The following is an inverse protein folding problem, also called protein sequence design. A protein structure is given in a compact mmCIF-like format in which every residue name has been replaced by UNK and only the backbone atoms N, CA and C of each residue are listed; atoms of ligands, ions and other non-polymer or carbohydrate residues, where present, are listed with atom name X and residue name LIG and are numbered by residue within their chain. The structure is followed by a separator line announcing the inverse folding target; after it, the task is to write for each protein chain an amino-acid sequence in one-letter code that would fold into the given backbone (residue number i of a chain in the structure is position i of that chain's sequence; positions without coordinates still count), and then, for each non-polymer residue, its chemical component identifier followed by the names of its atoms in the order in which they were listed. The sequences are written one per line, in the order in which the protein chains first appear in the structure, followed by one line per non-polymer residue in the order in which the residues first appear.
data_IF_562652232579
#
_entry.id   IF_562652232579
#
_cell.length_a   1.000
_cell.length_b   1.000
_cell.length_c   1.000
_cell.angle_alpha   90.00
_cell.angle_beta   90.00
_cell.angle_gamma   90.00
#
_symmetry.space_group_name_H-M   'P 1'
#
loop_
_entity.id
_entity.type
_entity.pdbx_description
1 polymer ?
#
# COMPACT_ATOMS: atom_id res chain seq x y z
N UNK A 1 11.21 -17.88 17.82
CA UNK A 1 10.10 -18.19 18.71
C UNK A 1 9.77 -20.04 18.61
N UNK A 2 9.62 -20.51 17.28
CA UNK A 2 8.94 -21.83 16.68
C UNK A 2 10.11 -22.59 16.90
N UNK A 3 11.27 -22.15 16.68
CA UNK A 3 12.90 -23.10 16.89
C UNK A 3 13.07 -23.84 18.54
N UNK A 4 12.05 -22.84 19.63
CA UNK A 4 12.14 -22.99 20.68
C UNK A 4 11.61 -23.74 21.59
N UNK A 5 10.08 -23.68 20.59
CA UNK A 5 8.90 -24.49 21.03
C UNK A 5 9.49 -25.78 20.57
N UNK A 6 9.70 -26.26 19.15
CA UNK A 6 10.32 -27.70 19.34
C UNK A 6 11.55 -27.75 19.89
N UNK A 7 12.56 -26.82 20.66
CA UNK A 7 13.23 -27.23 21.53
C UNK A 7 12.94 -27.83 22.51
N UNK A 8 12.51 -26.84 23.67
CA UNK A 8 11.41 -27.29 24.41
C UNK A 8 10.29 -28.08 24.75
N UNK A 9 9.24 -28.40 23.78
CA UNK A 9 8.25 -28.87 23.90
C UNK A 9 7.98 -29.98 23.04
N UNK A 10 8.86 -30.13 22.03
CA UNK A 10 9.28 -31.11 21.52
C UNK A 10 11.01 -32.04 21.66
N UNK A 11 11.74 -31.14 22.16
CA UNK A 11 13.01 -32.16 21.95
C UNK A 11 13.68 -32.10 20.81
N UNK A 12 13.08 -31.52 19.31
CA UNK A 12 13.33 -31.27 18.45
C UNK A 12 14.10 -30.61 17.90
N UNK A 13 15.33 -30.36 17.22
CA UNK A 13 16.42 -29.10 16.83
C UNK A 13 15.89 -29.13 15.75
N UNK A 14 16.01 -27.98 15.15
CA UNK A 14 15.18 -27.36 14.25
C UNK A 14 15.88 -27.54 12.55
N UNK A 15 17.28 -28.01 12.77
CA UNK A 15 18.44 -28.31 11.81
C UNK A 15 18.65 -30.06 11.10
N UNK A 16 17.84 -30.74 12.10
CA UNK A 16 17.53 -32.55 11.95
C UNK A 16 16.11 -32.62 11.48
N UNK A 17 15.37 -32.02 10.82
CA UNK A 17 14.13 -31.47 10.24
C UNK A 17 14.20 -31.81 8.68
N UNK A 18 12.92 -32.32 8.29
CA UNK A 18 12.93 -31.79 6.60
C UNK A 18 12.56 -30.65 6.64
N UNK A 19 12.54 -29.71 5.39
CA UNK A 19 11.44 -28.90 5.16
C UNK A 19 10.13 -29.21 5.49
N UNK A 20 9.39 -30.38 4.85
CA UNK A 20 8.11 -30.53 4.65
C UNK A 20 7.57 -30.48 6.27
N UNK A 21 8.38 -31.21 7.10
CA UNK A 21 7.91 -31.81 8.28
C UNK A 21 8.32 -30.47 9.08
N UNK A 22 8.80 -29.25 8.83
CA UNK A 22 9.01 -28.17 9.15
C UNK A 22 7.96 -27.04 8.92
N UNK A 23 7.52 -27.45 7.88
CA UNK A 23 5.86 -26.48 7.21
C UNK A 23 5.01 -27.30 7.98
N UNK A 24 5.20 -28.60 7.95
CA UNK A 24 3.63 -29.31 8.78
C UNK A 24 3.73 -28.63 10.33
N UNK A 25 4.62 -29.16 10.70
CA UNK A 25 4.72 -28.22 12.16
C UNK A 25 4.52 -27.23 12.70
N UNK A 26 5.14 -26.24 11.67
CA UNK A 26 4.85 -24.66 11.67
C UNK A 26 3.55 -24.13 11.36
N UNK A 27 2.95 -25.00 10.76
CA UNK A 27 1.13 -24.89 10.53
C UNK A 27 0.60 -25.29 11.45
N UNK A 28 0.73 -26.47 12.37
CA UNK A 28 -0.07 -26.57 13.33
C UNK A 28 0.51 -25.68 14.62
N UNK A 29 1.37 -25.14 14.60
CA UNK A 29 2.24 -24.59 15.72
C UNK A 29 1.31 -22.96 15.45
N UNK A 30 1.43 -22.42 14.21
CA UNK A 30 0.59 -21.19 14.06
C UNK A 30 -1.21 -20.86 14.34
N UNK A 31 -1.69 -22.62 14.23
CA UNK A 31 -2.90 -22.61 14.12
C UNK A 31 -3.30 -23.19 15.73
N UNK A 32 -2.38 -23.47 16.50
CA UNK A 32 -2.34 -23.21 18.14
C UNK A 32 -2.07 -21.88 18.32
N UNK A 33 -1.22 -21.09 18.16
CA UNK A 33 -0.72 -19.92 18.37
C UNK A 33 -1.68 -19.09 17.97
N UNK A 34 -2.44 -19.23 16.94
CA UNK A 34 -3.82 -17.99 16.69
C UNK A 34 -4.82 -18.46 17.59
N UNK A 35 -5.16 -19.70 17.73
CA UNK A 35 -6.17 -20.21 18.69
C UNK A 35 -6.35 -19.80 20.34
N UNK A 36 -4.97 -19.46 20.61
CA UNK A 36 -4.53 -19.20 22.12
C UNK A 36 -4.54 -20.91 22.75
N UNK A 37 -3.83 -21.42 22.26
CA UNK A 37 -3.77 -23.20 23.46
C UNK A 37 -2.56 -23.19 23.83
N UNK A 38 -1.95 -22.42 22.76
CA UNK A 38 -0.30 -22.60 23.58
C UNK A 38 -0.39 -22.25 25.64
N UNK A 39 0.43 -22.92 25.54
CA UNK A 39 0.70 -22.74 27.19
C UNK A 39 1.37 -21.31 27.23
N UNK A 40 0.31 -20.10 28.46
CA UNK A 40 0.21 -18.66 28.62
C UNK A 40 1.58 -18.28 28.40
N UNK A 41 2.60 -18.82 29.29
CA UNK A 41 3.92 -18.56 29.20
C UNK A 41 4.63 -18.20 27.94
N UNK A 42 3.84 -19.01 26.89
CA UNK A 42 4.75 -18.60 25.25
C UNK A 42 4.01 -17.35 24.58
N UNK A 43 3.00 -16.74 25.41
CA UNK A 43 2.38 -15.58 24.81
C UNK A 43 3.07 -14.20 25.70
N UNK A 44 4.00 -14.51 27.13
CA UNK A 44 4.90 -13.81 27.37
C UNK A 44 5.61 -13.10 26.82
N UNK A 45 6.01 -11.67 26.82
CA UNK A 45 7.36 -10.74 26.38
C UNK A 45 8.36 -11.22 26.33
N UNK A 46 8.38 -11.99 27.94
CA UNK A 46 10.02 -12.65 28.03
C UNK A 46 10.33 -14.00 27.21
N UNK A 47 9.35 -14.97 26.99
CA UNK A 47 9.65 -15.53 26.16
C UNK A 47 10.30 -15.82 24.79
N UNK A 48 9.49 -14.46 24.26
CA UNK A 48 9.88 -13.81 23.04
C UNK A 48 11.11 -13.05 23.12
N UNK A 49 12.07 -12.99 23.78
CA UNK A 49 13.02 -12.41 24.16
C UNK A 49 14.24 -13.20 24.25
N UNK A 50 13.73 -14.16 24.91
CA UNK A 50 14.74 -15.41 25.08
C UNK A 50 14.62 -15.89 23.70
N UNK A 51 13.99 -16.14 22.95
CA UNK A 51 13.80 -16.55 21.61
C UNK A 51 13.85 -15.93 20.34
N UNK A 52 14.51 -14.53 20.65
CA UNK A 52 14.92 -13.35 19.64
C UNK A 52 16.72 -13.75 20.12
N UNK A 53 17.25 -14.06 21.38
CA UNK A 53 18.39 -14.12 21.79
C UNK A 53 19.05 -15.53 21.22
N UNK A 54 18.08 -16.59 21.85
CA UNK A 54 18.84 -17.37 21.14
C UNK A 54 18.59 -18.04 19.45
N UNK A 55 18.08 -16.89 18.39
CA UNK A 55 18.07 -17.04 17.60
C UNK A 55 19.19 -16.59 16.80
N UNK A 56 20.18 -17.79 16.07
CA UNK A 56 21.62 -17.49 15.61
C UNK A 56 21.29 -16.02 14.59
N UNK A 57 22.30 -14.78 14.95
CA UNK A 57 22.60 -13.99 14.38
C UNK A 57 22.31 -13.88 12.44
N UNK A 58 21.62 -14.45 12.04
CA UNK A 58 21.10 -14.10 10.62
C UNK A 58 21.27 -12.67 10.38
N UNK A 59 22.23 -12.31 9.76
CA UNK A 59 22.23 -10.96 9.77
C UNK A 59 21.13 -10.56 8.57
N UNK A 60 20.12 -9.74 8.58
CA UNK A 60 19.04 -9.16 7.64
C UNK A 60 19.68 -9.25 6.19
N UNK A 61 19.76 -10.35 5.45
CA UNK A 61 19.98 -10.32 4.13
C UNK A 61 19.16 -9.45 3.46
N UNK A 62 19.42 -8.13 3.45
CA UNK A 62 18.61 -7.04 2.34
C UNK A 62 19.36 -7.11 1.05
N UNK A 63 18.68 -8.30 0.72
CA UNK A 63 18.66 -8.21 -0.76
C UNK A 63 17.47 -7.79 -1.44
N UNK A 64 18.07 -7.01 -2.48
CA UNK A 64 17.02 -6.26 -3.18
C UNK A 64 15.68 -6.89 -3.39
N UNK A 65 14.93 -6.61 -2.93
CA UNK A 65 13.14 -6.63 -3.26
C UNK A 65 12.92 -8.35 -4.19
N UNK A 66 13.00 -9.35 -3.79
CA UNK A 66 12.12 -10.37 -4.17
C UNK A 66 10.99 -10.31 -3.32
N UNK A 67 9.88 -9.64 -4.42
CA UNK A 67 8.59 -9.83 -4.35
C UNK A 67 8.12 -10.94 -4.30
N UNK A 68 7.51 -11.11 -3.17
CA UNK A 68 6.87 -12.63 -2.68
C UNK A 68 5.93 -12.44 -3.89
N UNK A 69 5.82 -13.63 -4.67
CA UNK A 69 4.70 -13.32 -5.23
C UNK A 69 3.64 -14.62 -5.11
N UNK A 70 2.41 -14.10 -5.29
CA UNK A 70 1.41 -14.79 -4.79
C UNK A 70 1.47 -15.44 -4.83
N UNK A 71 1.19 -17.04 -4.56
CA UNK A 71 0.77 -18.69 -5.16
C UNK A 71 -0.76 -18.03 -6.03
N UNK A 72 -0.33 -18.08 -7.20
CA UNK A 72 -1.08 -17.99 -8.25
C UNK A 72 -2.12 -19.51 -8.30
N UNK A 73 -3.22 -19.43 -7.31
CA UNK A 73 -4.49 -20.47 -7.16
C UNK A 73 -4.87 -20.25 -9.13
N UNK A 74 -4.33 -20.85 -10.16
CA UNK A 74 -5.09 -21.47 -11.48
C UNK A 74 -6.38 -21.72 -10.89
N UNK A 75 -7.42 -21.46 -11.35
CA UNK A 75 -8.56 -21.54 -11.14
C UNK A 75 -8.67 -22.52 -12.22
N UNK A 76 -8.45 -23.48 -11.79
CA UNK A 76 -8.85 -24.81 -13.65
C UNK A 76 -10.75 -24.97 -12.83
N UNK A 77 -11.23 -25.01 -14.22
CA UNK A 77 -12.45 -24.94 -13.94
C UNK A 77 -13.20 -26.51 -13.87
N UNK A 78 -14.02 -27.12 -12.79
CA UNK A 78 -14.48 -28.21 -12.67
C UNK A 78 -16.03 -27.69 -11.92
N UNK A 79 -16.97 -27.54 -12.49
CA UNK A 79 -18.16 -27.63 -12.10
C UNK A 79 -18.08 -29.32 -11.96
N UNK A 80 -18.23 -29.87 -10.89
CA UNK A 80 -19.33 -31.29 -10.55
C UNK A 80 -19.97 -31.44 -9.14
N UNK A 81 -21.61 -31.52 -9.73
CA UNK A 81 -22.25 -31.50 -8.69
C UNK A 81 -22.31 -32.65 -7.91
N UNK A 82 -22.51 -32.58 -6.73
CA UNK A 82 -22.86 -33.53 -5.39
C UNK A 82 -24.25 -32.92 -4.57
N UNK A 83 -25.31 -33.14 -5.23
CA UNK A 83 -26.74 -33.38 -4.16
C UNK A 83 -26.97 -34.93 -4.16
N UNK A 84 -27.62 -35.79 -3.48
CA UNK A 84 -28.16 -36.93 -3.13
C UNK A 84 -27.13 -38.27 -3.01
N UNK A 85 -27.53 -38.85 -1.93
CA UNK A 85 -27.28 -40.31 -1.37
C UNK A 85 -27.14 -40.95 -0.28
N UNK A 86 -28.12 -40.64 0.63
CA UNK A 86 -28.56 -41.47 1.85
C UNK A 86 -27.93 -42.55 2.62
N UNK A 87 -28.45 -43.10 3.67
CA UNK A 87 -28.43 -43.94 4.77
C UNK A 87 -27.26 -44.02 5.88
N UNK A 88 -26.94 -44.02 7.16
CA UNK A 88 -28.09 -44.22 8.16
C UNK A 88 -27.81 -44.72 9.43
N UNK A 89 -28.67 -43.72 10.50
CA UNK A 89 -28.79 -44.45 11.99
C UNK A 89 -29.47 -43.01 12.77
N UNK A 90 -30.31 -43.43 13.91
CA UNK A 90 -31.39 -44.18 13.96
C UNK A 90 -32.29 -43.26 15.19
N UNK A 91 -33.60 -44.04 15.28
CA UNK A 91 -34.55 -44.05 15.84
C UNK A 91 -35.75 -43.23 15.57
N UNK A 92 -36.78 -43.53 15.28
CA UNK A 92 -38.02 -43.29 16.14
C UNK A 92 -39.04 -42.68 16.50
N UNK A 93 -39.34 -41.67 16.60
CA UNK A 93 -40.71 -41.44 17.64
C UNK A 93 -42.01 -40.97 16.66
N UNK A 94 -42.91 -41.37 16.37
CA UNK A 94 -44.30 -40.59 15.88
C UNK A 94 -44.82 -40.39 16.76
N UNK A 95 -45.92 -39.03 16.48
CA UNK A 95 -46.82 -38.50 17.50
C UNK A 95 -47.19 -37.44 15.90
N UNK A 96 -48.62 -38.07 15.44
CA UNK A 96 -49.82 -37.02 14.88
C UNK A 96 -50.24 -35.78 15.88
N UNK A 97 -50.29 -34.56 14.96
CA UNK A 97 -51.27 -33.53 15.47
C UNK A 97 -51.47 -32.66 14.15
N UNK A 98 -52.86 -33.07 13.11
CA UNK A 98 -53.50 -32.40 12.45
C UNK A 98 -53.95 -30.67 13.34
N UNK A 99 -53.54 -29.85 12.66
CA UNK A 99 -54.63 -28.35 13.06
C UNK A 99 -54.70 -27.61 11.83
N UNK A 100 -55.29 -27.65 11.39
CA UNK A 100 -56.07 -26.56 10.21
C UNK A 100 -56.31 -25.25 10.79
N UNK A 101 -55.66 -24.20 10.11
CA UNK A 101 -56.15 -22.76 10.34
C UNK A 101 -56.04 -22.11 8.93
N UNK A 102 -57.11 -21.97 7.72
CA UNK A 102 -56.57 -21.11 6.94
C UNK A 102 -56.70 -19.57 7.65
N UNK A 103 -56.14 -19.14 7.36
CA UNK A 103 -56.29 -17.68 7.26
C UNK A 103 -56.17 -16.54 6.13
N UNK A 104 -56.40 -15.60 5.75
CA UNK A 104 -56.20 -15.14 4.45
C UNK A 104 -55.13 -13.48 4.98
N UNK A 105 -54.05 -13.88 4.30
CA UNK A 105 -53.89 -12.08 3.99
C UNK A 105 -52.85 -11.93 2.57
N UNK A 106 -53.31 -11.94 1.52
CA UNK A 106 -52.86 -11.25 0.35
C UNK A 106 -52.94 -9.73 0.33
N UNK A 107 -51.76 -9.63 0.44
CA UNK A 107 -51.43 -7.89 0.70
C UNK A 107 -49.87 -7.98 -0.07
N UNK A 108 -50.38 -7.81 -1.72
CA UNK A 108 -49.14 -7.25 -2.68
C UNK A 108 -49.82 -7.52 -3.81
N UNK A 109 -49.54 -6.36 -4.79
CA UNK A 109 -49.81 -6.69 -6.45
C UNK A 109 -49.72 -7.87 -7.02
N UNK A 110 -51.16 -8.42 -7.51
CA UNK A 110 -50.68 -9.94 -7.99
C UNK A 110 -50.03 -9.79 -9.15
N UNK A 111 -48.92 -10.25 -9.52
CA UNK A 111 -47.97 -10.93 -10.77
C UNK A 111 -49.07 -11.31 -11.97
N UNK A 112 -48.83 -10.94 -12.95
CA UNK A 112 -49.92 -11.45 -13.69
C UNK A 112 -49.84 -13.31 -14.10
N UNK A 113 -50.37 -13.67 -13.69
CA UNK A 113 -50.45 -15.21 -14.27
C UNK A 113 -50.51 -15.98 -14.95
N UNK A 114 -49.70 -15.88 -15.75
CA UNK A 114 -49.64 -16.16 -17.00
C UNK A 114 -49.70 -18.02 -16.81
N UNK A 115 -50.87 -18.10 -17.60
CA UNK A 115 -51.49 -19.76 -17.70
C UNK A 115 -51.05 -20.37 -18.46
N UNK A 116 -49.80 -21.02 -17.69
CA UNK A 116 -49.22 -22.33 -18.18
C UNK A 116 -50.06 -23.65 -18.90
N UNK A 117 -50.37 -23.23 -20.34
CA UNK A 117 -50.92 -24.27 -21.02
C UNK A 117 -49.59 -25.23 -21.70
N UNK A 118 -49.51 -26.28 -20.46
CA UNK A 118 -48.59 -26.99 -20.78
C UNK A 118 -49.31 -28.15 -22.29
N UNK A 119 -48.95 -27.93 -23.23
CA UNK A 119 -49.03 -27.76 -24.94
C UNK A 119 -48.42 -27.35 -25.80
N UNK A 120 -47.18 -27.89 -26.26
CA UNK A 120 -46.86 -26.78 -27.80
C UNK A 120 -45.20 -26.30 -27.62
N UNK A 121 -44.72 -27.21 -28.03
CA UNK A 121 -43.31 -26.72 -28.53
C UNK A 121 -42.99 -25.38 -29.29
N UNK A 122 -42.23 -24.44 -28.68
CA UNK A 122 -41.73 -23.42 -29.48
C UNK A 122 -41.01 -21.77 -28.88
N UNK A 123 -41.97 -21.88 -27.95
CA UNK A 123 -41.57 -20.00 -27.93
C UNK A 123 -40.27 -19.74 -26.79
N UNK A 124 -39.32 -18.33 -27.18
CA UNK A 124 -38.26 -18.17 -27.11
C UNK A 124 -38.24 -18.03 -25.31
N UNK A 125 -37.46 -19.13 -24.37
CA UNK A 125 -37.68 -18.64 -23.06
C UNK A 125 -37.24 -17.61 -22.51
N UNK A 126 -38.26 -16.62 -21.78
CA UNK A 126 -38.32 -15.06 -21.61
C UNK A 126 -37.50 -15.76 -19.70
N UNK A 127 -36.42 -15.89 -19.82
CA UNK A 127 -35.34 -15.57 -18.98
C UNK A 127 -34.47 -14.90 -18.89
N UNK A 128 -33.56 -14.47 -17.95
CA UNK A 128 -32.55 -13.87 -18.07
C UNK A 128 -31.55 -14.21 -18.87
N UNK A 129 -31.32 -13.51 -20.41
CA UNK A 129 -30.13 -13.89 -21.29
C UNK A 129 -29.08 -13.81 -20.68
N UNK A 130 -29.08 -15.40 -21.46
CA UNK A 130 -27.60 -16.04 -20.45
C UNK A 130 -26.63 -15.01 -21.19
N UNK A 131 -25.30 -14.71 -20.12
CA UNK A 131 -24.70 -13.02 -20.38
C UNK A 131 -23.60 -13.65 -21.42
N UNK A 132 -23.80 -13.26 -22.91
CA UNK A 132 -22.75 -13.11 -23.89
C UNK A 132 -21.17 -13.55 -23.06
N UNK A 133 -20.12 -14.06 -23.47
CA UNK A 133 -18.99 -13.70 -23.87
C UNK A 133 -18.42 -12.39 -23.33
N UNK A 134 -18.81 -11.20 -24.42
CA UNK A 134 -18.20 -10.12 -23.98
C UNK A 134 -18.99 -9.57 -22.28
N UNK A 135 -20.39 -10.10 -21.88
CA UNK A 135 -20.63 -9.52 -20.81
C UNK A 135 -19.88 -10.26 -19.60
N UNK A 136 -19.51 -11.48 -19.84
CA UNK A 136 -18.06 -12.30 -19.11
C UNK A 136 -17.07 -11.27 -18.97
N UNK A 137 -16.64 -10.66 -20.20
CA UNK A 137 -15.33 -10.21 -20.70
C UNK A 137 -14.96 -9.08 -19.76
N UNK A 138 -16.39 -8.32 -19.71
CA UNK A 138 -16.73 -6.82 -19.31
C UNK A 138 -16.50 -6.77 -17.80
N UNK A 139 -17.38 -8.17 -17.09
CA UNK A 139 -17.51 -8.28 -15.68
C UNK A 139 -16.05 -8.50 -14.92
N UNK A 140 -15.37 -9.29 -15.55
CA UNK A 140 -13.64 -9.44 -15.23
C UNK A 140 -12.90 -8.45 -15.37
N UNK A 141 -13.29 -7.53 -16.02
CA UNK A 141 -12.59 -5.95 -16.30
C UNK A 141 -12.24 -5.42 -15.49
N UNK A 142 -14.04 -5.15 -15.17
CA UNK A 142 -14.70 -4.50 -14.05
C UNK A 142 -14.20 -5.06 -12.60
N UNK A 143 -14.09 -6.28 -12.93
CA UNK A 143 -13.35 -6.89 -10.66
C UNK A 143 -12.23 -6.62 -11.23
N UNK A 144 -11.33 -6.44 -11.74
CA UNK A 144 -9.56 -5.91 -12.40
C UNK A 144 -9.79 -4.52 -11.51
N UNK A 145 -11.00 -3.11 -12.52
CA UNK A 145 -10.59 -2.15 -11.81
C UNK A 145 -11.10 -1.78 -10.72
N UNK A 146 -11.73 -2.44 -9.88
CA UNK A 146 -12.16 -2.44 -8.44
C UNK A 146 -11.21 -2.51 -7.51
N UNK A 147 -10.89 -4.15 -7.55
CA UNK A 147 -9.39 -4.43 -7.09
C UNK A 147 -8.29 -3.38 -7.31
N UNK A 148 -7.81 -2.65 -8.45
CA UNK A 148 -7.07 -1.92 -8.31
C UNK A 148 -7.13 -0.61 -8.05
N UNK A 149 -8.48 -0.11 -8.16
CA UNK A 149 -9.25 1.40 -7.35
C UNK A 149 -8.59 0.71 -5.49
N UNK A 150 -9.82 -0.46 -5.07
CA UNK A 150 -9.61 -0.44 -3.91
C UNK A 150 -8.03 -0.59 -3.32
N UNK A 151 -7.33 -0.88 -4.23
CA UNK A 151 -6.03 -1.13 -3.34
C UNK A 151 -5.04 0.35 -3.66
N UNK A 152 -5.27 1.48 -4.31
CA UNK A 152 -5.07 2.41 -4.71
C UNK A 152 -5.93 3.13 -3.64
N UNK A 153 -6.79 3.20 -2.99
CA UNK A 153 -7.96 4.21 -1.92
C UNK A 153 -7.32 3.64 -0.59
N UNK A 154 -7.39 2.30 -0.45
CA UNK A 154 -6.02 1.85 1.06
C UNK A 154 -4.83 2.48 1.26
N UNK A 155 -4.42 2.57 0.03
CA UNK A 155 -2.55 3.57 -0.22
C UNK A 155 -3.12 5.12 0.62
N UNK A 156 -4.09 5.61 -0.07
CA UNK A 156 -4.57 7.04 0.08
C UNK A 156 -4.97 7.10 1.17
N UNK A 157 -6.08 6.29 1.76
CA UNK A 157 -6.65 6.33 3.21
C UNK A 157 -5.25 6.25 4.47
N UNK A 158 -4.21 5.09 3.98
CA UNK A 158 -3.15 5.26 4.86
C UNK A 158 -2.07 5.92 4.80
N UNK A 159 -1.91 6.93 3.76
CA UNK A 159 -0.99 8.36 3.66
C UNK A 159 -1.77 9.06 4.25
N UNK A 160 -2.95 9.16 4.35
CA UNK A 160 -3.68 10.62 4.90
C UNK A 160 -3.53 9.93 6.59
N UNK A 161 -3.83 9.00 7.35
CA UNK A 161 -3.96 8.96 8.63
C UNK A 161 -2.28 9.02 8.96
N UNK A 162 -1.47 8.37 8.39
CA UNK A 162 -0.32 8.86 8.71
C UNK A 162 0.35 10.52 8.47
N UNK A 163 -0.12 11.06 7.32
CA UNK A 163 -0.45 12.38 7.49
C UNK A 163 -1.12 13.00 8.93
N UNK A 164 -2.31 13.11 9.09
CA UNK A 164 -3.28 13.37 10.42
C UNK A 164 -2.52 13.05 11.55
N UNK A 165 -2.13 11.80 11.70
CA UNK A 165 -1.39 11.80 13.08
C UNK A 165 -0.17 12.51 12.53
N UNK A 166 0.41 12.74 12.10
CA UNK A 166 2.31 13.79 11.88
C UNK A 166 1.50 15.19 12.27
N UNK A 167 0.26 15.51 11.98
CA UNK A 167 -0.08 16.66 12.45
C UNK A 167 -0.54 17.20 13.53
N UNK A 168 -1.05 15.98 14.34
CA UNK A 168 -1.97 15.80 15.08
C UNK A 168 -0.77 15.90 16.51
N UNK A 169 0.39 14.64 16.24
CA UNK A 169 1.70 15.27 16.98
C UNK A 169 2.52 16.70 16.68
N UNK A 170 2.37 16.98 15.95
CA UNK A 170 2.86 19.00 15.91
C UNK A 170 2.07 19.36 16.82
N UNK A 171 0.56 19.63 16.88
CA UNK A 171 0.19 20.39 17.31
C UNK A 171 -0.30 20.22 18.50
N UNK A 172 0.26 19.12 19.12
CA UNK A 172 0.53 18.27 20.51
C UNK A 172 2.00 19.13 21.15
N UNK A 173 2.76 18.98 20.17
CA UNK A 173 3.89 19.69 20.32
C UNK A 173 4.03 21.07 20.63
N UNK A 174 3.67 21.70 19.81
CA UNK A 174 3.05 23.06 19.26
C UNK A 174 2.70 23.59 21.06
N UNK A 175 1.86 22.62 21.71
CA UNK A 175 0.48 23.20 22.79
C UNK A 175 1.03 22.81 24.48
N UNK A 176 2.43 21.88 24.41
CA UNK A 176 3.40 21.32 25.30
C UNK A 176 5.15 22.36 25.08
N UNK A 177 5.04 22.58 24.00
CA UNK A 177 6.31 23.13 24.16
C UNK A 177 5.85 24.84 25.02
N UNK A 178 6.70 25.33 25.63
CA UNK A 178 6.48 26.71 26.05
C UNK A 178 6.87 27.58 24.72
N UNK A 179 6.51 28.49 24.50
CA UNK A 179 6.76 29.63 23.49
C UNK A 179 8.26 30.31 23.83
N UNK A 180 8.89 30.14 22.58
CA UNK A 180 10.24 30.91 22.68
C UNK A 180 10.60 31.91 23.37
N UNK A 181 11.47 32.19 24.52
CA UNK A 181 11.49 33.85 25.07
C UNK A 181 11.54 34.48 24.08
N UNK A 182 11.04 35.70 23.95
CA UNK A 182 11.50 37.10 23.52
C UNK A 182 12.93 37.38 23.04
N UNK A 183 13.24 37.09 21.93
CA UNK A 183 14.47 37.19 21.19
C UNK A 183 15.51 36.57 20.75
N UNK A 184 14.68 35.38 21.43
CA UNK A 184 16.04 34.10 20.73
C UNK A 184 15.76 33.78 19.26
N UNK A 185 16.74 33.31 18.79
CA UNK A 185 16.58 32.73 17.14
C UNK A 185 15.43 31.71 17.03
N UNK A 186 14.76 30.99 17.90
CA UNK A 186 13.47 30.02 17.84
C UNK A 186 12.84 31.02 17.37
N UNK A 187 12.46 32.00 18.40
CA UNK A 187 11.25 32.64 17.95
C UNK A 187 11.40 33.40 16.70
N UNK A 188 12.59 34.09 16.14
CA UNK A 188 12.70 34.30 15.11
C UNK A 188 11.81 33.42 13.84
N UNK A 189 12.43 32.19 14.20
CA UNK A 189 12.29 30.88 13.40
C UNK A 189 10.90 30.55 13.40
N UNK A 190 10.19 30.28 14.32
CA UNK A 190 8.83 30.24 14.61
C UNK A 190 7.56 31.49 14.11
N UNK A 191 8.10 32.99 14.06
CA UNK A 191 8.09 33.63 13.62
C UNK A 191 8.13 33.70 11.97
N UNK A 192 8.74 33.24 11.37
CA UNK A 192 8.84 33.03 9.93
C UNK A 192 8.00 31.95 9.50
N UNK A 193 8.06 30.90 10.50
CA UNK A 193 7.33 29.14 9.84
C UNK A 193 6.02 29.75 10.24
N UNK A 194 5.26 31.14 11.24
CA UNK A 194 3.98 31.04 11.35
C UNK A 194 3.26 32.43 9.83
N UNK A 195 4.36 33.39 9.81
CA UNK A 195 4.32 34.01 8.23
C UNK A 195 4.06 33.02 7.38
N UNK A 196 5.23 31.78 7.22
CA UNK A 196 5.12 31.31 5.54
C UNK A 196 3.55 30.22 6.25
N UNK A 197 3.56 29.76 6.50
CA UNK A 197 2.22 29.29 7.08
C UNK A 197 1.13 29.81 6.56
N UNK A 198 0.85 31.36 7.39
CA UNK A 198 0.13 32.49 7.03
C UNK A 198 -0.37 32.53 5.56
N UNK A 199 0.88 32.65 4.95
CA UNK A 199 1.47 32.89 3.38
C UNK A 199 0.28 31.50 2.71
N UNK A 200 0.93 30.86 3.03
CA UNK A 200 0.38 29.25 2.31
C UNK A 200 -1.03 28.97 2.81
N UNK A 201 -1.60 29.35 4.26
CA UNK A 201 -2.81 28.85 4.14
C UNK A 201 -4.19 30.41 3.28
N UNK A 202 -3.35 31.11 3.34
CA UNK A 202 -3.87 32.43 1.84
C UNK A 202 -3.55 32.09 0.70
N UNK A 203 -2.58 31.84 -0.13
CA UNK A 203 -2.58 30.94 -1.23
C UNK A 203 -3.40 29.65 -1.45
N UNK A 204 -3.58 28.93 -0.31
CA UNK A 204 -4.57 28.05 -0.09
C UNK A 204 -5.81 28.61 -0.32
N UNK A 205 -6.36 28.80 0.54
CA UNK A 205 -7.94 29.76 0.13
C UNK A 205 -7.85 30.47 -0.77
N UNK A 206 -7.15 30.98 -1.32
CA UNK A 206 -7.26 32.06 -2.87
C UNK A 206 -6.98 30.69 -3.90
N UNK A 207 -6.47 29.45 -3.84
CA UNK A 207 -6.33 28.05 -4.58
C UNK A 207 -7.46 27.76 -4.80
N UNK A 208 -8.18 27.43 -3.38
CA UNK A 208 -9.77 26.52 -3.21
C UNK A 208 -10.60 27.32 -3.40
N UNK A 209 -10.86 28.69 -3.71
CA UNK A 209 -11.67 29.33 -4.41
C UNK A 209 -10.84 30.09 -6.14
N UNK A 210 -10.34 29.37 -6.76
CA UNK A 210 -9.36 29.77 -8.01
C UNK A 210 -10.61 28.59 -9.15
N UNK A 211 -11.23 29.57 -10.04
CA UNK A 211 -12.05 28.92 -11.23
C UNK A 211 -11.63 27.22 -11.95
N UNK A 212 -10.55 27.06 -11.33
CA UNK A 212 -10.34 25.95 -12.20
C UNK A 212 -10.66 24.42 -11.76
N UNK A 213 -11.60 24.30 -10.99
CA UNK A 213 -12.46 23.06 -10.50
C UNK A 213 -14.29 23.83 -11.29
N UNK A 214 -13.88 24.33 -12.04
CA UNK A 214 -14.81 24.89 -12.62
C UNK A 214 -14.53 26.17 -14.37
N UNK A 215 -13.29 25.41 -14.64
CA UNK A 215 -13.50 25.30 -15.98
C UNK A 215 -15.00 24.87 -16.53
N UNK A 216 -15.50 26.14 -17.33
CA UNK A 216 -16.46 25.52 -17.97
C UNK A 216 -16.20 23.94 -18.75
N UNK A 217 -17.47 23.23 -19.21
CA UNK A 217 -17.36 21.43 -19.21
C UNK A 217 -16.82 21.71 -21.29
N UNK A 218 -17.26 23.44 -21.54
CA UNK A 218 -16.76 23.48 -22.98
C UNK A 218 -15.25 23.47 -22.83
N UNK A 219 -14.60 23.63 -21.74
CA UNK A 219 -12.55 23.66 -21.64
C UNK A 219 -12.17 22.24 -22.12
N UNK A 220 -13.49 21.31 -21.28
CA UNK A 220 -12.90 19.74 -21.07
C UNK A 220 -13.51 18.96 -22.30
N UNK A 221 -14.11 19.43 -22.78
CA UNK A 221 -15.12 19.07 -24.17
C UNK A 221 -14.32 19.39 -25.41
N UNK A 222 -13.40 20.12 -25.58
CA UNK A 222 -12.80 19.99 -27.01
C UNK A 222 -13.44 20.78 -27.82
N UNK A 223 -13.61 22.39 -28.01
CA UNK A 223 -14.41 22.93 -28.69
C UNK A 223 -12.86 23.64 -29.92
N UNK A 224 -13.05 22.47 -30.77
CA UNK A 224 -13.04 22.96 -32.40
C UNK A 224 -11.44 23.56 -32.90
N UNK A 225 -11.53 24.76 -31.98
CA UNK A 225 -10.90 26.35 -33.04
C UNK A 225 -9.34 26.77 -32.17
N UNK A 226 -9.47 26.97 -31.11
CA UNK A 226 -8.22 27.55 -30.36
C UNK A 226 -7.55 26.90 -29.34
N UNK A 227 -7.68 25.05 -29.43
CA UNK A 227 -7.38 24.40 -28.49
C UNK A 227 -5.61 23.92 -28.78
N UNK A 228 -5.47 23.86 -30.05
CA UNK A 228 -4.22 23.64 -30.54
C UNK A 228 -3.09 24.80 -29.98
N UNK A 229 -3.35 26.31 -30.46
CA UNK A 229 -2.98 27.18 -29.89
C UNK A 229 -2.67 27.26 -28.47
N UNK A 230 -3.87 26.97 -27.78
CA UNK A 230 -3.41 26.82 -26.36
C UNK A 230 -2.72 26.06 -25.99
N UNK A 231 -2.59 24.52 -26.26
CA UNK A 231 -1.90 23.43 -26.31
C UNK A 231 -0.79 23.78 -26.62
N UNK A 232 -0.35 24.29 -28.17
CA UNK A 232 1.17 24.69 -28.61
C UNK A 232 1.82 26.21 -27.63
N UNK A 233 0.99 27.10 -27.04
CA UNK A 233 1.73 27.93 -25.77
C UNK A 233 1.51 27.23 -24.41
N UNK A 234 1.29 25.83 -23.97
CA UNK A 234 0.97 25.32 -23.15
C UNK A 234 2.25 24.61 -23.28
N UNK A 235 2.47 24.13 -24.17
CA UNK A 235 4.13 23.12 -24.77
C UNK A 235 5.17 24.15 -24.64
N UNK A 236 5.29 25.02 -25.08
CA UNK A 236 6.12 26.40 -25.15
C UNK A 236 6.61 26.71 -23.68
N UNK A 237 5.11 26.68 -23.04
CA UNK A 237 5.77 27.19 -21.62
C UNK A 237 6.25 25.77 -20.74
N UNK A 238 5.64 25.12 -20.95
CA UNK A 238 6.55 23.71 -20.15
C UNK A 238 7.61 23.60 -20.59
N UNK A 239 8.09 23.88 -21.91
CA UNK A 239 9.49 23.34 -22.52
C UNK A 239 10.53 24.66 -22.21
N UNK A 240 10.04 25.97 -21.79
CA UNK A 240 10.78 26.96 -21.23
C UNK A 240 10.41 26.25 -19.91
N UNK A 241 10.13 26.18 -18.85
CA UNK A 241 10.15 25.86 -17.63
C UNK A 241 11.21 24.15 -17.22
N UNK A 242 11.02 23.43 -18.63
CA UNK A 242 11.95 22.05 -18.54
C UNK A 242 13.41 22.86 -18.44
N UNK A 243 13.41 23.61 -19.66
CA UNK A 243 14.86 24.47 -19.84
C UNK A 243 15.39 25.08 -18.80
N UNK A 244 14.55 26.14 -18.05
CA UNK A 244 14.89 26.86 -16.37
C UNK A 244 14.99 25.61 -15.94
N UNK A 245 14.86 24.35 -15.57
CA UNK A 245 15.15 23.27 -14.53
C UNK A 245 16.22 23.05 -14.99
N UNK A 246 16.28 22.65 -16.29
CA UNK A 246 18.03 21.69 -17.04
C UNK A 246 18.93 22.76 -16.64
N UNK A 247 18.85 23.82 -16.79
CA UNK A 247 19.82 25.02 -16.72
C UNK A 247 19.72 25.14 -15.05
N UNK A 248 18.74 25.31 -13.98
CA UNK A 248 19.27 25.44 -12.58
C UNK A 248 20.00 23.99 -12.14
N UNK A 249 19.52 22.84 -12.21
CA UNK A 249 19.95 21.35 -12.67
C UNK A 249 21.63 21.47 -12.84
N UNK A 250 21.64 22.22 -13.91
CA UNK A 250 23.11 22.16 -14.78
C UNK A 250 24.42 23.05 -13.97
N UNK A 251 23.62 24.45 -13.24
CA UNK A 251 24.16 25.56 -12.78
C UNK A 251 24.64 25.15 -11.51
N UNK A 252 23.59 23.91 -10.51
CA UNK A 252 23.37 22.97 -9.20
C UNK A 252 24.91 22.17 -9.25
N UNK A 253 24.58 21.09 -10.69
CA UNK A 253 25.62 20.52 -10.77
C UNK A 253 27.21 21.30 -11.24
N UNK A 254 27.44 21.62 -11.43
CA UNK A 254 28.26 22.95 -12.22
C UNK A 254 28.66 23.35 -10.99
N UNK A 255 28.19 23.65 -9.88
CA UNK A 255 28.85 24.53 -8.80
C UNK A 255 29.00 23.50 -8.11
N UNK A 256 28.70 22.39 -7.94
CA UNK A 256 28.93 21.32 -6.90
C UNK A 256 30.06 20.45 -7.67
N UNK A 257 30.51 20.53 -9.35
CA UNK A 257 31.69 20.26 -9.16
C UNK A 257 33.11 20.98 -9.21
N UNK A 258 32.69 22.15 -9.66
CA UNK A 258 33.40 23.45 -8.88
C UNK A 258 34.14 23.19 -7.42
N UNK A 259 33.04 23.20 -6.43
CA UNK A 259 33.89 22.56 -5.42
C UNK A 259 34.45 21.70 -4.92
N UNK A 260 34.34 20.46 -5.71
CA UNK A 260 35.16 19.62 -5.65
C UNK A 260 36.37 19.52 -6.15
N UNK A 261 36.82 20.62 -7.61
CA UNK A 261 37.69 20.76 -7.70
C UNK A 261 38.82 21.53 -7.26
N UNK A 262 38.15 22.24 -6.26
CA UNK A 262 38.49 23.69 -5.34
C UNK A 262 39.62 22.62 -4.39
N UNK A 263 38.38 21.75 -3.92
CA UNK A 263 39.25 20.58 -2.60
C UNK A 263 40.14 20.13 -3.08
N UNK A 264 40.23 19.23 -4.52
CA UNK A 264 40.92 18.54 -4.89
C UNK A 264 42.56 19.47 -5.41
N UNK A 265 42.01 20.75 -5.50
CA UNK A 265 43.25 21.44 -5.86
C UNK A 265 44.04 21.61 -4.81
N UNK A 266 42.53 22.42 -3.26
CA UNK A 266 43.49 22.49 -1.82
C UNK A 266 44.57 20.98 -1.55
N UNK A 267 44.42 19.70 -2.16
CA UNK A 267 45.11 18.82 -1.79
C UNK A 267 46.54 18.46 -2.60
N UNK A 268 46.09 19.18 -4.06
CA UNK A 268 47.68 19.13 -4.84
C UNK A 268 48.12 20.22 -4.26
N UNK A 269 47.86 21.62 -3.96
CA UNK A 269 48.73 22.26 -2.94
C UNK A 269 49.13 21.40 -1.94
N UNK A 270 49.06 20.96 -1.31
CA UNK A 270 49.40 20.57 0.19
C UNK A 270 50.65 19.71 -0.35
N UNK A 271 50.51 18.07 -1.38
CA UNK A 271 51.10 17.45 -2.11
C UNK A 271 52.44 18.31 -2.63
N UNK A 272 52.23 19.15 -3.36
CA UNK A 272 53.21 20.11 -4.13
C UNK A 272 53.97 20.77 -2.95
N UNK A 273 53.29 21.37 -1.89
CA UNK A 273 54.64 21.39 -0.83
C UNK A 273 54.83 20.75 -0.22
N UNK A 274 54.41 20.08 0.32
CA UNK A 274 55.08 18.41 1.18
C UNK A 274 56.15 17.59 0.18
N UNK A 275 55.86 17.63 -0.97
CA UNK A 275 56.88 17.27 -2.48
C UNK A 275 58.44 18.19 -2.23
N UNK A 276 57.49 19.41 -1.90
CA UNK A 276 58.20 20.32 -2.37
C UNK A 276 59.54 20.70 -1.64
N UNK A 277 59.11 20.51 0.04
CA UNK A 277 60.07 20.35 0.94
C UNK A 277 61.15 19.02 1.32
N UNK A 278 60.20 17.95 0.67
CA UNK A 278 60.87 16.45 0.73
C UNK A 278 62.42 17.05 -0.36
N UNK A 279 61.74 17.51 -1.48
CA UNK A 279 62.57 17.81 -2.52
C UNK A 279 63.49 18.73 -2.36
N UNK A 280 63.57 19.72 -1.44
CA UNK A 280 64.69 20.40 -0.50
C UNK A 280 65.30 19.98 0.39
N UNK A 281 64.82 19.44 0.96
CA UNK A 281 65.35 18.14 2.08
C UNK A 281 66.30 17.29 1.76
N UNK A 282 65.89 16.79 0.46
CA UNK A 282 66.79 15.51 -0.55
C UNK A 282 67.47 15.87 -1.33
N UNK A 283 67.55 17.35 -1.55
CA UNK A 283 68.52 18.13 -2.60
C UNK A 283 70.04 18.78 -1.44
N UNK A 284 69.25 18.82 -0.09
CA UNK A 284 70.46 19.36 1.05
C UNK A 284 71.38 17.86 1.32
N UNK A 285 70.46 16.47 1.60
CA UNK A 285 71.33 15.23 1.79
C UNK A 285 71.64 14.64 0.95
N UNK A 286 71.65 14.55 -0.74
CA UNK A 286 71.98 13.84 -1.43
C UNK A 286 72.53 14.77 -2.85
N UNK A 287 72.11 16.10 -2.78
CA UNK A 287 73.05 16.99 -3.26
C UNK A 287 74.41 17.77 -3.13
#
# INVERSE_FOLDING_TARGET
MFAMYLDIQKGLIMEDLSEEEIKGRWKSFIRKWNRGELPEGWYDPSTLEKARRNAPEQSPVSGPGRRRDSPDYEQDGRGKDADTGAASEATSWQNEREFDSEDEEEYGPILPHHEVTTRGRGGPFAGPAIPTIKDLELRKESAVDDAIAARQDARKQHRAETRLHKSEMRQIEDEIAPRAEPGTHERRMEKRREAALANRAFAESRRGGSPIEAAPDDELMGSGENDLDAIKKAQAREQRKKNEREIRREEILRARAAEREERLQQYRKKEEETIGWLKTLAKQRFG
#
